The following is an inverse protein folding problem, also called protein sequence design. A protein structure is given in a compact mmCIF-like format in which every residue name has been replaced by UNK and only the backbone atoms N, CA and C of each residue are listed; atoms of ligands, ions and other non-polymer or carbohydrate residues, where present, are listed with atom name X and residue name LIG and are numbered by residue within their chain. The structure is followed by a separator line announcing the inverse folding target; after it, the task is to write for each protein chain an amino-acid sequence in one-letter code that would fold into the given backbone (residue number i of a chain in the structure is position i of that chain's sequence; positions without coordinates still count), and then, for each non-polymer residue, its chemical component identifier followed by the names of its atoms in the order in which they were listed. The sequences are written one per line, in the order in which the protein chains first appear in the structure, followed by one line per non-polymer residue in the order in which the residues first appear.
data_IF_338055592854
#
_entry.id   IF_338055592854
#
_cell.length_a   1.000
_cell.length_b   1.000
_cell.length_c   1.000
_cell.angle_alpha   90.00
_cell.angle_beta   90.00
_cell.angle_gamma   90.00
#
_symmetry.space_group_name_H-M   'P 1'
#
loop_
_entity.id
_entity.type
_entity.pdbx_description
1 polymer ?
#
# COMPACT_ATOMS: atom_id res chain seq x y z
N UNK A 1 -0.05 -21.69 26.22
CA UNK A 1 0.93 -22.45 26.08
C UNK A 1 0.68 -23.40 24.64
N UNK A 2 1.80 -24.06 24.50
CA UNK A 2 1.72 -24.94 23.07
C UNK A 2 0.81 -25.87 22.67
N UNK A 3 0.06 -26.25 23.46
CA UNK A 3 -1.57 -26.90 23.22
C UNK A 3 -2.48 -26.37 23.69
N UNK A 4 -2.94 -25.00 22.96
CA UNK A 4 -4.36 -24.53 23.32
C UNK A 4 -4.97 -24.59 21.89
N UNK A 5 -6.34 -25.67 21.91
CA UNK A 5 -7.19 -25.80 21.03
C UNK A 5 -7.66 -24.77 20.00
N UNK A 6 -6.94 -23.74 20.61
CA UNK A 6 -7.48 -22.35 19.80
C UNK A 6 -6.56 -21.49 19.25
N UNK A 7 -6.54 -21.17 17.92
CA UNK A 7 -5.25 -20.74 17.21
C UNK A 7 -4.89 -19.85 17.49
N UNK A 8 -3.31 -19.57 18.15
CA UNK A 8 -2.49 -18.39 18.66
C UNK A 8 -2.65 -17.43 17.53
N UNK A 9 -3.04 -16.88 16.99
CA UNK A 9 -2.38 -15.57 15.79
C UNK A 9 -1.75 -15.17 17.05
N UNK A 10 -0.51 -15.31 16.67
CA UNK A 10 1.06 -14.58 17.00
C UNK A 10 0.83 -13.86 15.94
N UNK A 11 0.64 -12.45 16.66
CA UNK A 11 0.82 -11.15 14.93
C UNK A 11 1.90 -10.93 15.38
N UNK A 12 2.43 -11.12 14.16
CA UNK A 12 3.79 -10.62 13.66
C UNK A 12 4.20 -9.39 13.66
N UNK A 13 4.87 -8.28 14.43
CA UNK A 13 5.26 -7.32 15.08
C UNK A 13 5.43 -6.68 13.97
N UNK A 14 4.93 -6.06 12.69
CA UNK A 14 5.29 -5.00 11.52
C UNK A 14 6.03 -3.81 11.60
N UNK A 15 5.57 -3.13 12.92
CA UNK A 15 6.30 -1.68 13.08
C UNK A 15 7.05 -1.70 14.12
N UNK A 16 8.09 -1.08 13.89
CA UNK A 16 8.78 -0.83 15.07
C UNK A 16 7.95 0.50 16.33
N UNK A 17 8.18 -0.38 17.78
CA UNK A 17 7.76 0.49 18.96
C UNK A 17 8.62 2.15 19.22
N UNK A 18 7.67 3.20 18.69
CA UNK A 18 8.02 4.85 18.99
C UNK A 18 9.00 4.74 20.21
N UNK A 19 8.07 4.07 20.92
CA UNK A 19 8.14 4.43 22.88
C UNK A 19 9.50 3.65 23.08
N UNK A 20 9.63 2.45 22.51
CA UNK A 20 10.84 1.30 22.99
C UNK A 20 12.46 2.29 22.07
N UNK A 21 12.12 3.01 21.18
CA UNK A 21 13.06 3.83 20.51
C UNK A 21 13.61 4.78 21.36
N UNK A 22 12.76 5.41 22.43
CA UNK A 22 13.46 6.24 23.44
C UNK A 22 13.31 5.53 24.81
N UNK A 23 13.22 4.18 25.12
CA UNK A 23 13.49 3.90 25.85
C UNK A 23 12.44 3.93 27.04
N UNK A 24 11.21 4.19 26.81
CA UNK A 24 9.94 4.44 27.49
C UNK A 24 8.90 3.47 27.47
N UNK A 25 9.20 2.17 26.30
CA UNK A 25 8.01 1.11 26.49
C UNK A 25 8.39 0.57 27.99
N UNK A 26 6.96 0.38 28.51
CA UNK A 26 6.83 -0.53 29.49
C UNK A 26 6.13 -1.55 29.25
N UNK A 27 5.68 -2.10 28.22
CA UNK A 27 5.00 -3.13 28.13
C UNK A 27 6.22 -4.18 28.01
N UNK A 28 7.47 -4.44 27.75
CA UNK A 28 8.31 -5.03 28.02
C UNK A 28 8.32 -6.02 26.00
N UNK A 29 8.49 -7.54 26.36
CA UNK A 29 8.09 -8.04 25.63
C UNK A 29 6.72 -8.43 24.87
N UNK A 30 5.50 -7.70 25.52
CA UNK A 30 4.29 -8.22 25.48
C UNK A 30 3.70 -6.75 24.85
N UNK A 31 4.77 -6.13 23.79
CA UNK A 31 4.27 -4.85 23.33
C UNK A 31 4.17 -5.16 22.24
N UNK A 32 2.88 -4.91 21.84
CA UNK A 32 2.37 -5.11 19.90
C UNK A 32 3.45 -4.57 19.02
N UNK A 33 4.08 -3.90 19.23
CA UNK A 33 4.87 -2.97 18.66
C UNK A 33 6.64 -3.81 18.11
N UNK A 34 7.24 -4.23 17.38
CA UNK A 34 9.01 -4.41 17.46
C UNK A 34 9.60 -3.22 18.12
N UNK A 35 10.28 -4.50 19.11
CA UNK A 35 11.29 -4.14 19.84
C UNK A 35 12.70 -3.96 19.36
N UNK A 36 13.16 -3.88 17.99
CA UNK A 36 14.08 -4.34 17.12
C UNK A 36 14.08 -2.98 15.94
N UNK A 37 15.64 -2.78 16.04
CA UNK A 37 15.49 -1.35 15.16
C UNK A 37 15.64 -2.13 13.60
N UNK A 38 14.65 -1.61 12.79
CA UNK A 38 14.94 -1.96 11.57
C UNK A 38 14.08 -0.72 10.84
N UNK A 39 15.02 -0.38 9.86
CA UNK A 39 14.66 0.69 9.30
C UNK A 39 13.66 0.68 7.94
N UNK A 40 12.86 -0.53 7.87
CA UNK A 40 12.33 -0.63 6.81
C UNK A 40 10.58 -1.08 7.49
N UNK A 41 10.75 -1.08 8.57
CA UNK A 41 9.23 -1.19 9.74
C UNK A 41 9.27 0.21 10.43
N UNK A 42 10.37 1.26 10.46
CA UNK A 42 10.33 2.16 11.24
C UNK A 42 8.89 3.03 10.41
N UNK A 43 8.13 3.39 11.76
CA UNK A 43 6.93 4.43 11.62
C UNK A 43 6.71 5.79 10.60
N UNK A 44 6.30 6.03 10.15
CA UNK A 44 5.75 7.12 9.04
C UNK A 44 6.46 8.27 10.01
N UNK A 45 7.03 9.43 9.66
CA UNK A 45 7.45 10.77 10.11
C UNK A 45 5.86 11.36 10.34
N UNK A 46 5.88 11.93 11.67
CA UNK A 46 4.35 12.46 11.73
C UNK A 46 4.86 14.43 11.65
N UNK A 47 6.18 14.79 11.18
CA UNK A 47 6.33 16.14 10.32
C UNK A 47 6.00 16.10 9.11
N UNK A 48 6.86 15.03 8.66
CA UNK A 48 6.35 15.08 6.81
C UNK A 48 5.70 14.25 6.37
N UNK A 49 4.62 13.71 7.34
CA UNK A 49 3.37 13.05 6.79
C UNK A 49 1.81 14.46 6.61
N UNK A 50 2.01 15.32 7.82
CA UNK A 50 1.40 16.16 8.15
C UNK A 50 1.85 17.34 7.10
N UNK A 51 3.18 18.18 7.47
CA UNK A 51 3.31 19.15 6.57
C UNK A 51 4.22 19.11 5.20
N UNK A 52 4.08 18.09 4.99
CA UNK A 52 5.16 17.81 3.56
C UNK A 52 6.59 18.15 4.03
N UNK A 53 7.08 18.46 5.25
CA UNK A 53 8.43 19.08 5.37
C UNK A 53 8.94 18.41 6.62
N UNK A 54 9.65 17.88 6.80
CA UNK A 54 10.98 17.80 8.13
C UNK A 54 11.93 18.77 8.22
N UNK A 55 12.00 19.08 9.06
CA UNK A 55 13.37 19.81 9.89
C UNK A 55 14.73 18.76 9.98
N UNK A 56 14.41 17.63 10.04
CA UNK A 56 15.55 16.95 10.62
C UNK A 56 16.04 16.06 9.04
N UNK A 57 17.15 15.98 8.54
CA UNK A 57 18.20 15.65 7.33
C UNK A 57 18.27 14.20 7.39
N UNK A 58 18.61 13.14 9.11
CA UNK A 58 18.88 11.86 9.51
C UNK A 58 17.52 11.86 9.66
N UNK A 59 16.41 11.86 9.56
CA UNK A 59 15.26 11.51 10.43
C UNK A 59 15.24 10.45 9.85
N UNK A 60 15.31 9.36 10.85
CA UNK A 60 14.88 7.51 10.94
C UNK A 60 13.47 7.29 10.43
N UNK A 61 12.40 8.19 10.68
CA UNK A 61 11.38 7.58 10.76
C UNK A 61 10.53 7.53 8.92
N UNK A 62 10.04 7.19 8.16
CA UNK A 62 9.88 7.10 6.99
C UNK A 62 9.12 8.21 6.26
N UNK A 63 9.63 8.85 5.63
CA UNK A 63 9.16 10.27 4.78
C UNK A 63 8.41 9.05 3.26
N UNK A 64 7.30 9.18 3.81
CA UNK A 64 5.96 8.48 2.65
C UNK A 64 5.46 9.73 2.01
N UNK A 65 5.53 9.86 0.88
CA UNK A 65 4.84 11.21 0.23
C UNK A 65 3.59 10.72 0.26
N UNK A 66 2.14 11.73 0.41
CA UNK A 66 1.23 11.63 -0.27
C UNK A 66 0.76 10.80 -1.45
N UNK A 67 1.67 11.48 -2.14
CA UNK A 67 1.51 11.65 -3.81
C UNK A 67 2.16 10.13 -4.48
N UNK A 68 2.91 9.45 -3.22
CA UNK A 68 3.22 8.00 -3.97
C UNK A 68 2.53 6.82 -3.31
N UNK A 69 1.08 7.32 -2.85
CA UNK A 69 -0.08 6.35 -2.82
C UNK A 69 -0.77 6.17 -4.25
N UNK A 70 0.56 4.93 -4.59
CA UNK A 70 0.09 4.38 -6.24
C UNK A 70 -0.66 3.76 -6.55
N UNK A 71 -1.68 3.42 -5.55
CA UNK A 71 -3.11 2.76 -5.18
C UNK A 71 -3.96 3.48 -5.74
N UNK A 72 -4.00 3.08 -7.33
CA UNK A 72 -5.22 4.18 -8.46
C UNK A 72 -6.54 3.65 -7.77
N UNK A 73 -7.73 4.23 -8.02
CA UNK A 73 -8.87 4.00 -7.43
C UNK A 73 -9.79 3.03 -7.93
N UNK A 74 -9.74 1.48 -7.54
CA UNK A 74 -10.66 0.57 -7.90
C UNK A 74 -11.65 0.70 -8.72
N UNK A 75 -12.01 2.40 -8.26
CA UNK A 75 -13.82 2.41 -8.62
C UNK A 75 -13.64 3.28 -9.80
N UNK A 76 -12.61 4.15 -10.07
CA UNK A 76 -12.38 5.03 -11.57
C UNK A 76 -11.98 3.96 -12.19
N UNK A 77 -11.26 3.25 -12.20
CA UNK A 77 -10.35 2.10 -12.75
C UNK A 77 -11.16 1.22 -13.42
N UNK A 78 -12.43 0.94 -13.04
CA UNK A 78 -13.96 0.31 -12.94
C UNK A 78 -14.48 1.30 -14.19
N UNK A 79 -14.43 2.52 -14.48
CA UNK A 79 -15.01 3.83 -15.16
C UNK A 79 -15.89 4.70 -14.52
N UNK A 80 -16.10 4.44 -13.11
CA UNK A 80 -16.63 5.42 -12.18
C UNK A 80 -16.59 5.63 -10.86
N UNK A 81 -16.38 6.77 -10.82
CA UNK A 81 -16.01 6.78 -8.82
C UNK A 81 -16.84 7.67 -8.49
N UNK A 82 -17.68 7.24 -7.29
CA UNK A 82 -18.68 7.76 -6.92
C UNK A 82 -18.51 9.05 -6.03
N UNK A 83 -17.00 9.41 -5.69
CA UNK A 83 -16.22 10.40 -4.75
C UNK A 83 -15.98 11.41 -5.68
N UNK A 84 -15.96 11.31 -7.40
CA UNK A 84 -15.66 12.60 -7.96
C UNK A 84 -13.89 12.82 -8.15
N UNK A 85 -13.72 13.69 -8.11
CA UNK A 85 -12.45 14.77 -7.92
C UNK A 85 -12.02 14.52 -6.60
N UNK A 86 -13.19 14.16 -5.66
CA UNK A 86 -12.80 14.30 -4.38
C UNK A 86 -12.38 13.28 -4.31
N UNK A 87 -12.10 12.18 -4.94
CA UNK A 87 -11.78 10.81 -4.15
C UNK A 87 -9.97 10.58 -3.85
N UNK A 88 -9.61 10.38 -2.61
CA UNK A 88 -8.59 9.77 -1.62
C UNK A 88 -8.18 8.87 -2.58
N UNK A 89 -8.12 8.25 -3.66
CA UNK A 89 -7.45 7.52 -4.72
C UNK A 89 -7.42 8.15 -5.54
N UNK A 90 -5.93 8.32 -6.26
CA UNK A 90 -5.53 8.65 -7.62
C UNK A 90 -6.54 8.26 -9.12
N UNK A 91 -6.99 9.27 -9.57
CA UNK A 91 -8.06 8.52 -10.32
C UNK A 91 -7.04 8.66 -11.93
N UNK A 92 -6.60 7.75 -12.51
CA UNK A 92 -5.32 7.93 -13.90
C UNK A 92 -6.29 7.48 -14.69
N UNK A 93 -6.38 8.42 -15.13
CA UNK A 93 -6.94 8.37 -17.43
C UNK A 93 -6.11 7.44 -17.75
N UNK A 94 -6.66 6.00 -18.35
CA UNK A 94 -5.96 4.99 -18.33
C UNK A 94 -6.43 5.07 -20.18
N UNK A 95 -5.82 5.55 -21.68
CA UNK A 95 -6.31 5.35 -22.72
C UNK A 95 -6.19 4.09 -22.76
N UNK A 96 -7.37 3.62 -23.39
CA UNK A 96 -7.87 2.59 -24.57
C UNK A 96 -7.41 2.36 -25.75
N UNK A 97 -6.53 1.19 -25.94
CA UNK A 97 -5.99 0.54 -26.74
C UNK A 97 -6.37 0.62 -28.11
N UNK A 98 -6.57 1.17 -29.35
CA UNK A 98 -7.47 1.70 -30.81
C UNK A 98 -7.38 0.52 -31.33
N UNK A 99 -5.92 -0.39 -31.47
CA UNK A 99 -5.93 -1.30 -31.87
C UNK A 99 -6.69 -2.64 -31.55
N UNK A 100 -6.85 -2.63 -29.75
CA UNK A 100 -7.26 -3.33 -28.80
C UNK A 100 -8.74 -3.17 -29.24
N UNK A 101 -9.31 -1.95 -29.18
CA UNK A 101 -10.81 -1.84 -29.84
C UNK A 101 -11.54 -2.38 -31.45
N UNK A 102 -10.41 -2.61 -32.33
CA UNK A 102 -10.67 -3.24 -33.43
C UNK A 102 -10.23 -4.71 -33.52
N UNK A 103 -9.81 -5.25 -31.81
CA UNK A 103 -9.87 -6.32 -31.70
C UNK A 103 -8.07 -7.40 -32.62
N UNK A 104 -7.22 -6.31 -33.32
CA UNK A 104 -6.08 -7.36 -33.37
C UNK A 104 -4.98 -5.85 -33.07
N UNK A 105 -4.32 -6.21 -31.52
CA UNK A 105 -3.14 -5.13 -31.14
C UNK A 105 -2.39 -6.75 -30.94
N UNK A 106 -1.26 -6.23 -31.59
CA UNK A 106 0.03 -7.04 -31.52
C UNK A 106 0.56 -7.39 -30.31
N UNK A 107 0.56 -6.26 -29.75
CA UNK A 107 1.06 -6.35 -28.10
C UNK A 107 0.41 -7.52 -27.15
N UNK A 108 -0.97 -7.59 -27.64
CA UNK A 108 -1.86 -8.82 -26.55
C UNK A 108 -2.24 -7.98 -25.15
N UNK A 109 -2.14 -8.91 -24.08
CA UNK A 109 -2.50 -8.49 -23.26
C UNK A 109 -0.95 -7.55 -22.14
N UNK A 110 0.08 -7.49 -22.94
CA UNK A 110 1.11 -6.65 -23.03
C UNK A 110 1.55 -5.27 -23.03
N UNK A 111 0.23 -4.90 -23.85
CA UNK A 111 0.12 -3.50 -24.23
C UNK A 111 0.30 -2.24 -23.66
N UNK A 112 1.07 -1.20 -23.54
CA UNK A 112 1.11 -0.53 -22.40
C UNK A 112 -0.23 0.38 -22.18
N UNK A 113 -1.11 0.35 -23.36
CA UNK A 113 -2.50 0.88 -23.23
C UNK A 113 -3.57 0.25 -22.79
N UNK A 114 -4.25 0.46 -22.05
CA UNK A 114 -5.39 0.00 -21.45
C UNK A 114 -6.35 -0.94 -22.35
N UNK A 115 -6.78 -2.43 -22.00
CA UNK A 115 -7.63 -2.89 -22.62
C UNK A 115 -8.65 -3.49 -21.45
N UNK A 116 -9.85 -3.88 -22.42
CA UNK A 116 -10.97 -3.98 -21.58
C UNK A 116 -10.96 -5.47 -21.20
N UNK A 117 -10.48 -6.34 -20.31
CA UNK A 117 -10.01 -7.55 -19.63
C UNK A 117 -11.79 -8.02 -19.25
N UNK A 118 -13.06 -7.84 -20.08
CA UNK A 118 -14.17 -8.60 -19.41
C UNK A 118 -13.77 -9.87 -18.70
N UNK A 119 -14.11 -9.52 -17.42
CA UNK A 119 -14.44 -10.96 -16.57
C UNK A 119 -12.97 -11.88 -16.20
N UNK A 120 -11.89 -11.16 -16.11
CA UNK A 120 -11.04 -12.53 -15.19
C UNK A 120 -11.29 -12.42 -13.83
N UNK A 121 -12.26 -13.06 -13.61
CA UNK A 121 -12.35 -14.11 -12.77
C UNK A 121 -10.95 -15.35 -12.61
N UNK A 122 -10.28 -15.37 -11.86
CA UNK A 122 -9.44 -16.49 -11.92
C UNK A 122 -9.42 -18.03 -12.53
N UNK A 123 -8.46 -18.46 -12.68
CA UNK A 123 -8.26 -19.76 -13.42
C UNK A 123 -7.34 -19.71 -14.93
N UNK A 124 -6.32 -19.71 -14.51
CA UNK A 124 -5.33 -20.69 -14.87
C UNK A 124 -5.35 -21.67 -16.16
N UNK A 125 -4.61 -21.69 -16.94
CA UNK A 125 -4.16 -22.16 -17.75
C UNK A 125 -5.14 -23.62 -18.07
N UNK A 126 -5.37 -23.89 -19.67
CA UNK A 126 -4.78 -24.53 -20.64
C UNK A 126 -4.93 -24.18 -21.77
#
# INVERSE_FOLDING_TARGET
GMRCPFRHVVREKTVVCKHWLRGLCKKGDGCDFLHEYDVTKMPECYFYSKFGECSNKDCPFLHVDATASTMGCPWYDRGFCRHGPLCKYKHMRRVMCANYLVGFCPEGPKCKFMQYVRGRLGGSSV
#
